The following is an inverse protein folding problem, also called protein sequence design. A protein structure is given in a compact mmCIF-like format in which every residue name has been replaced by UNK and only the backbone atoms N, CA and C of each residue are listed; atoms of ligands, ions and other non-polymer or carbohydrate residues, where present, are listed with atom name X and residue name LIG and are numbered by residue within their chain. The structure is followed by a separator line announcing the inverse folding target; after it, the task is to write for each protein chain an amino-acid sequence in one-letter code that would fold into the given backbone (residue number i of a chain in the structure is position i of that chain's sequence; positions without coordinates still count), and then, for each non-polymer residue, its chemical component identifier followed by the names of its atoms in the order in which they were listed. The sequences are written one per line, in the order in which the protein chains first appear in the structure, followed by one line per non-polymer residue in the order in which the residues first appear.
data_IF_946403665616
#
_entry.id   IF_946403665616
#
_cell.length_a   1.000
_cell.length_b   1.000
_cell.length_c   1.000
_cell.angle_alpha   90.00
_cell.angle_beta   90.00
_cell.angle_gamma   90.00
#
_symmetry.space_group_name_H-M   'P 1'
#
loop_
_entity.id
_entity.type
_entity.pdbx_description
1 polymer ?
#
# COMPACT_ATOMS: atom_id res chain seq x y z
N UNK A 1 18.70 -32.34 12.03
CA UNK A 1 18.46 -31.86 10.17
C UNK A 1 19.80 -30.99 10.30
N UNK A 2 20.85 -31.00 9.66
CA UNK A 2 22.04 -30.18 10.52
C UNK A 2 21.72 -29.18 9.35
N UNK A 3 21.92 -27.90 9.61
CA UNK A 3 21.63 -26.19 9.18
C UNK A 3 22.32 -25.43 10.41
N UNK A 4 23.24 -24.98 9.65
CA UNK A 4 23.90 -23.38 10.13
C UNK A 4 25.34 -23.51 10.69
N UNK A 5 26.29 -23.86 9.98
CA UNK A 5 27.94 -23.48 10.25
C UNK A 5 28.50 -22.60 9.48
N UNK A 6 27.63 -22.51 7.98
CA UNK A 6 27.94 -21.76 6.69
C UNK A 6 27.24 -20.49 6.83
N UNK A 7 26.48 -20.19 7.23
CA UNK A 7 25.81 -18.83 6.88
C UNK A 7 26.22 -17.62 8.04
N UNK A 8 26.68 -16.66 7.65
CA UNK A 8 26.78 -15.21 8.24
C UNK A 8 25.67 -15.20 8.86
N UNK A 9 26.12 -14.21 10.33
CA UNK A 9 25.42 -13.26 11.10
C UNK A 9 24.08 -12.86 10.09
N UNK A 10 24.27 -12.43 8.99
CA UNK A 10 23.72 -11.55 8.60
C UNK A 10 22.42 -12.55 7.44
N UNK A 11 22.95 -13.67 6.68
CA UNK A 11 22.08 -14.70 6.44
C UNK A 11 21.78 -15.71 7.46
N UNK A 12 21.75 -15.40 8.31
CA UNK A 12 20.91 -16.13 9.42
C UNK A 12 19.34 -14.97 10.03
N UNK A 13 19.74 -13.98 9.90
CA UNK A 13 18.61 -12.72 10.50
C UNK A 13 17.95 -12.49 9.04
N UNK A 14 18.36 -12.71 7.82
CA UNK A 14 17.57 -12.85 6.82
C UNK A 14 16.31 -14.20 6.77
N UNK A 15 17.18 -15.30 7.31
CA UNK A 15 16.55 -16.95 7.36
C UNK A 15 15.02 -16.51 8.63
N UNK A 16 15.76 -15.95 9.39
CA UNK A 16 14.85 -15.68 10.64
C UNK A 16 13.84 -14.70 10.49
N UNK A 17 13.81 -13.39 9.12
CA UNK A 17 13.05 -12.63 9.31
C UNK A 17 12.16 -13.18 8.58
N UNK A 18 12.42 -13.97 7.83
CA UNK A 18 11.71 -14.81 6.30
C UNK A 18 10.54 -15.83 6.73
N UNK A 19 10.99 -17.00 7.86
CA UNK A 19 10.69 -17.91 8.38
C UNK A 19 9.90 -16.93 10.04
N UNK A 20 9.92 -16.25 10.47
CA UNK A 20 9.02 -15.22 11.07
C UNK A 20 7.25 -14.87 10.43
N UNK A 21 7.78 -14.65 9.22
CA UNK A 21 6.67 -13.89 8.41
C UNK A 21 6.62 -12.29 8.86
N UNK A 22 6.01 -11.69 7.90
CA UNK A 22 5.65 -10.21 8.10
C UNK A 22 4.50 -10.03 9.41
N UNK A 23 5.02 -9.10 10.20
CA UNK A 23 4.00 -9.45 11.09
C UNK A 23 3.11 -8.02 10.87
N UNK A 24 1.63 -8.52 11.09
CA UNK A 24 0.75 -7.22 11.39
C UNK A 24 1.05 -5.79 11.03
N UNK A 25 1.80 -5.33 11.93
CA UNK A 25 2.60 -4.15 12.56
C UNK A 25 3.44 -4.23 10.73
N UNK A 26 4.05 -4.47 10.70
CA UNK A 26 4.70 -4.74 9.42
C UNK A 26 3.88 -4.73 8.20
N UNK A 27 2.82 -5.17 8.67
CA UNK A 27 2.04 -5.49 7.12
C UNK A 27 1.08 -4.12 7.09
N UNK A 28 0.44 -3.39 8.74
CA UNK A 28 0.05 -2.42 8.46
C UNK A 28 1.15 -1.55 8.50
N UNK A 29 2.27 -1.54 8.66
CA UNK A 29 3.21 0.03 8.40
C UNK A 29 4.04 -0.21 7.18
N UNK A 30 3.65 -1.21 6.09
CA UNK A 30 3.99 -1.59 4.71
C UNK A 30 2.92 -0.66 4.02
N UNK A 31 3.54 0.94 4.07
CA UNK A 31 2.50 1.79 3.33
C UNK A 31 2.16 1.36 1.93
N UNK A 32 0.79 1.11 2.09
CA UNK A 32 0.30 0.54 1.02
C UNK A 32 0.07 1.19 -0.28
N UNK A 33 1.60 0.72 -0.95
CA UNK A 33 2.17 1.54 -1.71
C UNK A 33 1.23 0.67 -3.02
N UNK A 34 0.05 1.56 -3.57
CA UNK A 34 -0.32 1.42 -4.89
C UNK A 34 0.40 1.87 -5.06
N UNK A 35 0.75 0.48 -6.86
CA UNK A 35 1.90 0.31 -7.46
C UNK A 35 1.30 1.33 -8.58
N UNK A 36 2.55 1.78 -8.61
CA UNK A 36 2.57 2.46 -9.77
C UNK A 36 1.94 2.03 -10.89
N UNK A 37 0.43 3.11 -11.40
CA UNK A 37 -0.51 3.02 -12.23
C UNK A 37 -1.38 2.39 -12.05
N UNK A 38 -1.95 2.41 -10.46
CA UNK A 38 -3.16 1.91 -10.06
C UNK A 38 -4.51 3.12 -10.87
N UNK A 39 -4.04 4.28 -11.13
CA UNK A 39 -4.76 5.26 -11.96
C UNK A 39 -4.81 5.37 -13.49
N UNK A 40 -3.88 4.26 -13.91
CA UNK A 40 -4.17 3.79 -15.24
C UNK A 40 -4.59 2.76 -15.60
N UNK A 41 -5.68 2.19 -14.83
CA UNK A 41 -6.65 1.08 -15.01
C UNK A 41 -8.22 1.65 -14.78
N UNK A 42 -7.75 3.04 -14.45
CA UNK A 42 -9.18 3.53 -14.72
C UNK A 42 -10.14 3.81 -15.88
N UNK A 43 -10.93 3.96 -16.29
CA UNK A 43 -11.75 4.30 -17.21
C UNK A 43 -11.31 6.17 -17.40
N UNK A 44 -11.06 6.19 -18.31
CA UNK A 44 -10.43 7.93 -18.92
C UNK A 44 -11.35 8.60 -18.10
N UNK A 45 -12.21 8.95 -17.91
CA UNK A 45 -13.37 9.97 -17.80
C UNK A 45 -13.61 9.65 -16.39
N UNK A 46 -12.78 8.95 -15.53
CA UNK A 46 -12.49 8.98 -14.50
C UNK A 46 -11.80 8.96 -13.76
N UNK A 47 -10.14 8.80 -14.59
CA UNK A 47 -9.11 9.54 -14.50
C UNK A 47 -9.07 11.21 -14.62
N UNK A 48 -9.39 11.33 -15.51
CA UNK A 48 -9.27 13.42 -15.69
C UNK A 48 -10.18 13.90 -14.91
N UNK A 49 -11.11 12.93 -14.29
CA UNK A 49 -12.16 13.78 -13.00
C UNK A 49 -10.62 13.37 -11.38
N UNK A 50 -10.45 12.76 -11.27
CA UNK A 50 -9.54 12.38 -10.19
C UNK A 50 -8.66 13.09 -10.39
N UNK A 51 -7.69 13.20 -11.62
CA UNK A 51 -6.65 14.44 -12.29
C UNK A 51 -7.15 15.99 -11.59
N UNK A 52 -7.83 16.57 -12.22
CA UNK A 52 -8.80 17.70 -11.84
C UNK A 52 -9.10 17.96 -10.47
N UNK A 53 -9.72 17.16 -9.63
CA UNK A 53 -9.86 16.84 -8.61
C UNK A 53 -8.79 16.78 -7.08
N UNK A 54 -7.42 16.24 -7.59
CA UNK A 54 -6.50 16.11 -6.61
C UNK A 54 -5.75 17.05 -6.99
N UNK A 55 -5.87 18.41 -8.30
CA UNK A 55 -5.07 19.51 -8.54
C UNK A 55 -5.70 20.22 -7.71
N UNK A 56 -7.28 20.82 -7.60
CA UNK A 56 -8.19 21.37 -6.80
C UNK A 56 -8.00 21.44 -5.18
N UNK A 57 -7.58 20.03 -4.82
CA UNK A 57 -7.52 20.13 -3.60
C UNK A 57 -6.05 19.93 -2.71
N UNK A 58 -4.91 20.04 -3.76
CA UNK A 58 -3.74 19.95 -3.58
C UNK A 58 -3.27 18.98 -2.85
N UNK A 59 -4.02 17.67 -3.44
CA UNK A 59 -3.22 16.45 -2.79
C UNK A 59 -3.07 15.83 -3.86
N UNK A 60 -2.59 14.42 -3.88
CA UNK A 60 -2.02 13.79 -4.93
C UNK A 60 -3.75 12.36 -5.15
N UNK A 61 -3.71 12.18 -5.96
CA UNK A 61 -5.02 11.41 -6.64
C UNK A 61 -4.90 10.13 -6.15
N UNK A 62 -3.74 9.46 -5.78
CA UNK A 62 -3.85 8.22 -4.49
C UNK A 62 -4.29 8.64 -3.51
N UNK A 63 -4.08 9.58 -2.27
CA UNK A 63 -4.34 10.59 -1.10
C UNK A 63 -5.90 10.47 -1.45
N UNK A 64 -6.55 10.97 -2.75
CA UNK A 64 -7.94 11.12 -2.84
C UNK A 64 -8.64 9.96 -3.22
N UNK A 65 -8.17 9.12 -3.76
CA UNK A 65 -8.93 7.71 -3.52
C UNK A 65 -8.16 7.14 -2.52
N UNK A 66 -7.82 7.11 -1.55
CA UNK A 66 -7.07 6.68 -0.25
C UNK A 66 -8.94 6.81 0.59
N UNK A 67 -8.83 8.47 0.28
CA UNK A 67 -9.77 8.99 1.51
C UNK A 67 -11.50 8.70 0.80
N UNK A 68 -11.40 8.38 -0.40
CA UNK A 68 -12.81 8.28 -1.17
C UNK A 68 -13.29 6.92 -0.60
N UNK A 69 -12.28 5.93 -0.45
CA UNK A 69 -12.72 4.78 -0.37
C UNK A 69 -12.88 4.40 1.45
N UNK A 70 -11.98 5.24 2.58
CA UNK A 70 -12.27 4.93 3.59
C UNK A 70 -13.00 5.63 4.06
N UNK A 71 -14.12 6.56 3.45
CA UNK A 71 -15.10 7.49 4.02
C UNK A 71 -16.52 6.42 3.34
N UNK A 72 -16.22 5.69 1.86
CA UNK A 72 -17.16 4.81 1.73
C UNK A 72 -17.51 3.48 2.41
N UNK A 73 -16.11 2.52 2.90
CA UNK A 73 -16.35 1.63 3.99
C UNK A 73 -16.47 2.21 5.51
N UNK A 74 -16.21 3.21 6.13
CA UNK A 74 -16.26 3.90 7.35
C UNK A 74 -18.43 4.22 7.51
N UNK A 75 -18.76 3.97 5.75
CA UNK A 75 -20.41 4.71 5.96
C UNK A 75 -20.82 6.44 6.03
N UNK A 76 -19.41 7.34 6.13
CA UNK A 76 -19.36 8.44 6.45
C UNK A 76 -19.73 8.98 4.45
N UNK A 77 -20.48 8.12 4.08
CA UNK A 77 -20.83 8.77 2.56
C UNK A 77 -22.45 8.63 2.89
N UNK A 78 -23.32 9.04 4.02
CA UNK A 78 -24.44 9.05 4.19
C UNK A 78 -24.77 10.56 3.69
N UNK A 79 -25.46 10.55 2.94
CA UNK A 79 -26.20 11.54 2.26
C UNK A 79 -25.78 13.33 1.69
#
# INVERSE_FOLDING_TARGET
MAMNENMTPEELAVAEDFEAGWSKDRLDNAEFNWGVGITDFLPHTLSEKLAARAKEEGVSELALISSAVSMYLSGDNAA
#
